data_IF_765792822701
#
_entry.id   IF_765792822701
#
_cell.length_a   1.000
_cell.length_b   1.000
_cell.length_c   1.000
_cell.angle_alpha   90.00
_cell.angle_beta   90.00
_cell.angle_gamma   90.00
#
_symmetry.space_group_name_H-M   'P 1'
#
loop_
_entity.id
_entity.type
_entity.pdbx_description
1 polymer ?
#
# COMPACT_ATOMS: atom_id res chain seq x y z
N UNK A 1 3.43 5.64 61.24
CA UNK A 1 1.96 4.64 60.95
C UNK A 1 1.70 4.52 59.73
N UNK A 2 1.64 3.05 59.15
CA UNK A 2 0.12 2.03 58.92
C UNK A 2 -0.31 1.99 57.75
N UNK A 3 -0.19 0.99 57.36
CA UNK A 3 0.07 -0.59 57.70
C UNK A 3 0.43 -1.24 56.34
N UNK A 4 1.17 -2.21 55.96
CA UNK A 4 1.24 -3.73 57.02
C UNK A 4 2.17 -4.61 55.88
N UNK A 5 3.07 -5.54 56.37
CA UNK A 5 3.65 -6.77 56.15
C UNK A 5 2.52 -7.88 56.20
N UNK A 6 3.31 -9.28 55.79
CA UNK A 6 4.05 -9.89 54.94
C UNK A 6 3.06 -11.06 54.86
N UNK A 7 3.43 -12.36 54.30
CA UNK A 7 2.96 -13.59 54.56
C UNK A 7 2.19 -14.41 53.64
N UNK A 8 2.40 -15.72 53.21
CA UNK A 8 2.71 -16.71 52.62
C UNK A 8 2.53 -17.89 52.25
N UNK A 9 2.97 -19.24 51.46
CA UNK A 9 2.79 -20.36 51.81
C UNK A 9 0.76 -20.89 51.71
N UNK A 10 0.96 -21.21 51.01
CA UNK A 10 0.51 -23.03 51.36
C UNK A 10 -0.14 -23.47 49.54
N UNK A 11 0.76 -25.11 49.96
CA UNK A 11 0.58 -25.76 48.43
C UNK A 11 -0.85 -26.73 48.98
N UNK A 12 -1.06 -26.99 48.18
CA UNK A 12 -2.25 -27.84 47.82
C UNK A 12 -2.21 -29.35 46.23
N UNK A 13 -1.44 -30.15 46.72
CA UNK A 13 -1.81 -30.84 45.32
C UNK A 13 -3.02 -32.20 45.74
N UNK A 14 -4.02 -32.22 44.69
CA UNK A 14 -5.19 -33.42 44.76
C UNK A 14 -4.84 -34.13 43.90
N UNK A 15 -3.86 -35.01 43.49
CA UNK A 15 -4.25 -36.47 43.06
C UNK A 15 -5.39 -36.97 43.84
N UNK A 16 -6.74 -37.32 42.54
CA UNK A 16 -6.86 -38.56 43.20
C UNK A 16 -7.74 -39.33 41.60
N UNK A 17 -7.39 -40.41 42.21
CA UNK A 17 -7.26 -42.12 41.30
C UNK A 17 -8.51 -42.32 41.99
N UNK A 18 -9.19 -43.36 40.31
CA UNK A 18 -9.64 -44.53 40.58
C UNK A 18 -11.53 -43.32 40.79
N UNK A 19 -12.92 -43.66 40.13
CA UNK A 19 -12.56 -44.80 38.74
C UNK A 19 -14.03 -45.40 39.28
N UNK A 20 -15.20 -45.39 37.88
CA UNK A 20 -15.73 -46.28 37.36
C UNK A 20 -16.95 -45.41 36.21
N UNK A 21 -16.99 -46.46 35.59
CA UNK A 21 -18.14 -46.81 34.71
C UNK A 21 -18.31 -45.30 33.19
N UNK A 22 -17.47 -45.80 32.46
CA UNK A 22 -18.83 -46.00 30.98
C UNK A 22 -19.48 -44.93 30.62
N UNK A 23 -18.98 -43.93 29.71
CA UNK A 23 -19.89 -43.17 28.65
C UNK A 23 -19.24 -42.17 28.23
N UNK A 24 -18.87 -42.02 26.55
CA UNK A 24 -19.44 -41.31 25.69
C UNK A 24 -17.95 -39.73 25.77
N UNK A 25 -16.90 -39.98 24.75
CA UNK A 25 -16.46 -38.55 25.18
C UNK A 25 -17.17 -36.75 25.13
N UNK A 26 -16.50 -36.19 25.47
CA UNK A 26 -17.06 -34.97 25.59
C UNK A 26 -16.90 -34.17 24.40
N UNK A 27 -18.19 -33.93 24.27
CA UNK A 27 -18.34 -32.46 22.51
C UNK A 27 -17.38 -31.49 22.48
N UNK A 28 -16.61 -31.25 21.70
CA UNK A 28 -16.19 -30.14 21.31
C UNK A 28 -17.22 -28.91 21.41
N UNK A 29 -17.28 -27.81 22.14
CA UNK A 29 -17.59 -26.51 21.62
C UNK A 29 -17.69 -25.77 20.71
N UNK A 30 -18.10 -25.95 19.79
CA UNK A 30 -17.72 -24.95 18.32
C UNK A 30 -18.59 -23.92 19.15
N UNK A 31 -17.53 -22.98 19.41
CA UNK A 31 -17.69 -20.86 19.47
C UNK A 31 -17.98 -20.82 18.07
N UNK A 32 -19.29 -20.62 17.74
CA UNK A 32 -19.51 -20.18 17.15
C UNK A 32 -18.87 -18.52 16.55
N UNK A 33 -18.46 -18.48 15.51
CA UNK A 33 -17.71 -17.02 15.53
C UNK A 33 -19.21 -16.44 14.27
N UNK A 34 -19.49 -14.89 15.31
CA UNK A 34 -20.25 -14.17 15.04
C UNK A 34 -20.13 -14.61 12.97
N UNK A 35 -21.17 -13.87 12.31
CA UNK A 35 -20.92 -13.41 10.83
C UNK A 35 -20.26 -12.28 10.58
N UNK A 36 -19.19 -12.54 9.82
CA UNK A 36 -18.52 -10.83 9.41
C UNK A 36 -19.70 -9.96 9.20
N UNK A 37 -19.39 -8.82 9.73
CA UNK A 37 -20.66 -7.67 9.44
C UNK A 37 -20.35 -7.52 7.67
N UNK A 38 -21.39 -8.25 7.22
CA UNK A 38 -21.77 -7.69 6.00
C UNK A 38 -21.54 -6.62 5.26
N UNK A 39 -20.55 -5.92 4.44
CA UNK A 39 -19.90 -4.93 4.03
C UNK A 39 -21.50 -3.86 3.27
N UNK A 40 -22.06 -2.99 4.39
CA UNK A 40 -22.91 -2.03 3.79
C UNK A 40 -21.88 -1.35 2.42
N UNK A 41 -22.92 -1.54 1.42
CA UNK A 41 -22.37 -0.49 0.40
C UNK A 41 -22.18 0.80 0.97
N UNK A 42 -20.49 0.96 0.89
CA UNK A 42 -20.20 2.57 1.28
C UNK A 42 -20.78 3.61 -0.23
N UNK A 43 -21.29 4.79 0.69
CA UNK A 43 -21.47 5.46 0.03
C UNK A 43 -20.64 6.57 -0.42
N UNK A 44 -19.35 6.21 0.74
CA UNK A 44 -18.31 7.09 0.37
C UNK A 44 -17.77 7.22 -1.33
N UNK A 45 -17.08 8.38 -1.63
CA UNK A 45 -16.69 8.37 -2.52
C UNK A 45 -14.80 8.54 -2.39
N UNK A 46 -14.09 8.61 -3.78
CA UNK A 46 -12.65 8.21 -3.77
C UNK A 46 -12.39 10.18 -3.21
N UNK A 47 -11.88 10.27 -1.93
CA UNK A 47 -11.08 11.77 -2.04
C UNK A 47 -10.58 12.71 -2.80
N UNK A 48 -10.64 13.71 -2.91
CA UNK A 48 -10.06 14.83 -3.88
C UNK A 48 -9.44 15.91 -3.05
N UNK A 49 -7.94 16.15 -3.95
CA UNK A 49 -7.55 16.87 -3.38
C UNK A 49 -7.05 17.74 -4.90
N UNK A 50 -6.72 19.33 -4.09
CA UNK A 50 -6.57 20.21 -5.02
C UNK A 50 -5.07 20.13 -6.37
N UNK A 51 -4.55 19.57 -5.52
CA UNK A 51 -3.16 18.70 -6.53
C UNK A 51 -2.16 17.89 -5.51
N UNK A 52 -1.31 17.27 -6.38
CA UNK A 52 -0.68 16.31 -6.14
C UNK A 52 -0.01 16.30 -4.90
N UNK A 53 0.94 17.67 -4.45
CA UNK A 53 1.30 18.12 -3.53
C UNK A 53 0.43 17.64 -1.99
N UNK A 54 -0.90 18.33 -2.29
CA UNK A 54 -1.63 17.83 -1.42
C UNK A 54 -2.16 16.16 -0.95
N UNK A 55 -2.16 15.68 -2.13
CA UNK A 55 -2.41 14.27 -2.15
C UNK A 55 -1.29 13.69 -1.65
N UNK A 56 -0.15 14.28 -1.80
CA UNK A 56 1.04 13.24 -1.34
C UNK A 56 1.07 13.38 0.39
N UNK A 57 0.65 15.01 0.90
CA UNK A 57 0.65 15.13 2.16
C UNK A 57 0.01 14.58 2.83
N UNK A 58 -1.26 14.37 2.74
CA UNK A 58 -2.27 14.00 3.29
C UNK A 58 -2.47 12.06 3.74
N UNK A 59 -1.67 11.65 2.43
CA UNK A 59 -1.41 9.85 2.22
C UNK A 59 -0.28 9.97 3.03
N UNK A 60 0.98 10.51 3.07
CA UNK A 60 2.15 10.29 4.08
C UNK A 60 2.90 8.96 3.32
N UNK A 61 2.91 8.36 2.66
CA UNK A 61 3.87 7.38 1.62
C UNK A 61 4.66 7.85 0.91
N UNK A 62 4.67 9.37 0.41
CA UNK A 62 5.57 9.80 -0.01
C UNK A 62 5.67 11.15 0.70
N UNK A 63 7.23 12.02 0.54
CA UNK A 63 7.15 13.54 1.16
C UNK A 63 8.27 14.12 0.92
N UNK A 64 7.95 15.47 0.61
CA UNK A 64 8.78 16.51 0.21
C UNK A 64 9.99 17.07 1.30
N UNK A 65 9.79 17.02 2.24
CA UNK A 65 10.79 16.93 3.57
C UNK A 65 11.69 16.36 3.52
N UNK A 66 11.92 14.86 3.32
CA UNK A 66 12.33 13.85 3.19
C UNK A 66 13.03 13.74 2.13
N UNK A 67 12.81 14.29 0.63
CA UNK A 67 13.16 14.42 -0.61
C UNK A 67 12.41 13.39 -1.34
N UNK A 68 11.72 12.44 -1.04
CA UNK A 68 11.06 11.00 -1.58
C UNK A 68 10.43 11.98 -2.79
N UNK A 69 9.65 12.57 -2.23
CA UNK A 69 8.44 13.33 -3.24
C UNK A 69 9.02 14.87 -3.88
N UNK A 70 8.61 15.14 -5.06
CA UNK A 70 9.14 16.14 -5.83
C UNK A 70 8.33 16.69 -6.96
N UNK A 71 7.62 17.59 -6.99
CA UNK A 71 6.74 18.18 -8.38
C UNK A 71 8.07 18.55 -9.18
N UNK A 72 8.21 18.19 -10.16
CA UNK A 72 9.58 18.96 -11.45
C UNK A 72 8.86 19.90 -12.67
N UNK A 73 7.41 19.75 -12.59
CA UNK A 73 6.88 20.81 -13.63
C UNK A 73 5.34 20.61 -13.00
N UNK A 74 4.66 21.91 -13.53
CA UNK A 74 3.00 21.49 -13.07
C UNK A 74 2.24 21.28 -13.97
N UNK A 75 2.70 21.96 -15.60
CA UNK A 75 2.36 21.49 -16.89
C UNK A 75 2.85 21.86 -17.70
N UNK A 76 3.26 20.57 -18.56
CA UNK A 76 2.45 19.14 -17.95
C UNK A 76 3.14 18.75 -16.65
N UNK A 77 2.23 17.98 -15.50
CA UNK A 77 2.42 17.75 -14.65
C UNK A 77 3.49 16.48 -14.74
N UNK A 78 4.95 16.06 -14.05
CA UNK A 78 5.95 15.74 -13.90
C UNK A 78 6.46 15.57 -12.61
N UNK A 79 6.35 14.59 -11.89
CA UNK A 79 6.73 14.43 -10.40
C UNK A 79 7.79 13.55 -10.45
N UNK A 80 8.78 13.81 -9.20
CA UNK A 80 9.38 13.25 -8.80
C UNK A 80 9.30 11.48 -7.64
N UNK A 81 9.21 9.92 -8.07
CA UNK A 81 9.00 9.28 -6.52
C UNK A 81 10.38 8.86 -5.75
N UNK A 82 10.76 8.65 -5.00
CA UNK A 82 12.06 8.12 -4.45
C UNK A 82 11.39 7.21 -3.61
N UNK A 83 11.24 5.80 -3.94
CA UNK A 83 11.68 4.90 -2.84
C UNK A 83 12.53 4.56 -1.86
N UNK A 84 12.19 4.32 -1.07
CA UNK A 84 13.27 3.57 0.30
C UNK A 84 14.11 2.92 0.01
N UNK A 85 15.13 2.56 -0.19
CA UNK A 85 15.93 1.27 -0.16
C UNK A 85 17.05 1.21 0.88
N UNK A 86 17.11 0.25 1.49
CA UNK A 86 17.88 -0.18 2.27
C UNK A 86 18.93 -0.33 1.68
N UNK A 87 20.26 0.01 2.30
CA UNK A 87 21.69 -0.42 1.55
C UNK A 87 22.14 -2.15 2.08
N UNK A 88 22.47 -3.20 1.03
CA UNK A 88 22.28 -4.43 1.00
C UNK A 88 20.79 -5.49 0.62
N UNK A 89 20.18 -4.60 0.41
CA UNK A 89 18.72 -5.78 0.41
C UNK A 89 18.56 -6.16 -1.02
N UNK A 90 17.66 -7.06 -0.80
CA UNK A 90 17.87 -8.25 -1.96
C UNK A 90 17.65 -7.62 -3.37
N UNK A 91 18.24 -7.64 -4.27
CA UNK A 91 18.18 -7.08 -5.48
C UNK A 91 17.12 -6.71 -6.05
N UNK A 92 16.10 -8.17 -6.37
CA UNK A 92 15.07 -7.98 -6.81
C UNK A 92 13.75 -7.41 -6.08
N UNK A 93 14.00 -6.50 -4.89
CA UNK A 93 13.30 -5.61 -4.53
C UNK A 93 13.51 -4.24 -5.11
N UNK A 94 14.80 -3.95 -5.23
CA UNK A 94 14.54 -2.85 -6.30
C UNK A 94 13.58 -2.36 -7.62
N UNK A 95 13.78 -3.34 -8.53
CA UNK A 95 12.47 -2.88 -9.06
C UNK A 95 11.25 -3.41 -9.01
N UNK A 96 10.46 -4.07 -7.98
CA UNK A 96 9.47 -4.10 -7.63
C UNK A 96 8.94 -2.58 -6.68
N UNK A 97 10.00 -2.33 -6.05
CA UNK A 97 9.58 -0.61 -5.19
C UNK A 97 9.65 0.53 -6.53
N UNK A 98 10.29 0.18 -7.42
CA UNK A 98 10.24 1.69 -8.43
C UNK A 98 9.54 1.43 -9.24
N UNK A 99 8.71 0.33 -9.62
CA UNK A 99 7.74 0.01 -10.27
C UNK A 99 6.09 -0.06 -9.67
N UNK A 100 6.24 -0.17 -8.35
CA UNK A 100 5.50 0.43 -7.22
C UNK A 100 5.19 1.83 -7.22
N UNK A 101 6.00 2.01 -6.74
CA UNK A 101 6.54 3.85 -6.42
C UNK A 101 5.45 4.66 -8.14
N UNK A 102 6.00 3.93 -9.02
CA UNK A 102 5.48 4.61 -10.54
C UNK A 102 4.40 4.47 -10.64
N UNK A 103 3.79 2.98 -11.00
CA UNK A 103 1.81 2.83 -10.36
C UNK A 103 1.42 3.99 -9.67
N UNK A 104 1.82 3.75 -8.44
CA UNK A 104 1.49 4.61 -7.16
C UNK A 104 1.43 6.31 -7.84
N UNK A 105 2.62 6.28 -8.37
CA UNK A 105 2.02 8.23 -8.85
C UNK A 105 1.42 8.14 -10.25
N UNK A 106 1.64 7.48 -10.82
CA UNK A 106 0.41 7.58 -12.05
C UNK A 106 -1.11 7.46 -11.44
N UNK A 107 -1.24 6.32 -10.35
CA UNK A 107 -3.05 5.98 -10.58
C UNK A 107 -3.65 6.15 -9.36
N UNK A 108 -3.05 6.81 -8.06
CA UNK A 108 -3.09 7.86 -7.20
C UNK A 108 -3.37 9.29 -7.61
N UNK A 109 -2.60 9.66 -8.45
CA UNK A 109 -2.64 11.12 -8.86
C UNK A 109 -3.84 11.21 -9.48
N UNK A 110 -4.12 10.45 -10.27
CA UNK A 110 -5.23 10.54 -11.58
C UNK A 110 -6.37 9.90 -11.13
N UNK A 111 -6.59 9.47 -9.72
CA UNK A 111 -7.65 9.20 -9.09
C UNK A 111 -8.06 10.42 -8.54
N UNK A 112 -6.99 10.52 -7.31
CA UNK A 112 -7.30 11.84 -6.15
C UNK A 112 -7.11 13.51 -6.75
N UNK A 113 -6.73 13.95 -8.22
CA UNK A 113 -6.44 14.80 -8.11
C UNK A 113 -7.16 15.71 -9.89
N UNK A 114 -7.51 16.56 -10.22
CA UNK A 114 -7.93 17.33 -11.28
C UNK A 114 -6.96 17.16 -12.23
N UNK A 115 -6.04 16.37 -12.49
CA UNK A 115 -4.98 16.28 -13.13
C UNK A 115 -5.07 15.26 -14.59
N UNK A 116 -5.29 15.34 -15.78
CA UNK A 116 -5.65 14.34 -16.93
C UNK A 116 -4.13 13.50 -17.35
N UNK A 117 -3.30 13.98 -16.98
CA UNK A 117 -1.92 13.35 -17.27
C UNK A 117 -0.97 13.71 -16.36
N UNK A 118 -0.16 12.50 -15.94
CA UNK A 118 1.06 12.48 -15.21
C UNK A 118 2.32 12.23 -15.77
N UNK A 119 3.49 12.71 -15.59
CA UNK A 119 4.92 12.18 -15.75
C UNK A 119 5.22 11.53 -14.21
N UNK A 120 5.97 10.44 -13.93
CA UNK A 120 6.53 10.05 -12.70
C UNK A 120 7.82 9.57 -13.22
N UNK A 121 8.61 9.87 -12.56
CA UNK A 121 10.17 9.70 -12.89
C UNK A 121 10.25 9.17 -11.48
N UNK A 122 10.70 7.94 -11.30
CA UNK A 122 11.36 7.35 -10.03
C UNK A 122 12.59 6.96 -10.27
N UNK A 123 13.22 7.37 -9.23
CA UNK A 123 14.63 7.05 -9.04
C UNK A 123 14.59 6.33 -7.05
N UNK A 124 16.01 5.66 -6.59
CA UNK A 124 15.70 5.22 -5.47
C UNK A 124 16.34 6.06 -4.55
N UNK A 125 15.83 6.47 -3.01
CA UNK A 125 16.42 6.97 -1.85
C UNK A 125 17.40 5.60 -1.37
N UNK A 126 18.62 5.67 -1.93
CA UNK A 126 19.83 4.59 -0.26
C UNK A 126 19.22 5.29 0.63
N UNK A 127 19.04 4.20 1.76
CA UNK A 127 19.19 4.52 2.94
C UNK A 127 20.19 3.27 3.49
N UNK A 128 21.24 4.27 4.45
CA UNK A 128 22.40 3.66 5.17
C UNK A 128 21.71 3.87 6.55
N UNK A 129 22.15 2.53 7.11
CA UNK A 129 21.73 2.32 8.70
C UNK A 129 22.62 2.51 9.16
N UNK A 130 23.93 2.38 9.66
CA UNK A 130 25.38 2.71 10.21
C UNK A 130 26.20 3.82 9.38
N UNK A 131 26.49 4.94 9.32
CA UNK A 131 25.85 5.71 9.95
C UNK A 131 24.75 5.83 8.93
N UNK A 132 23.55 6.26 10.00
CA UNK A 132 21.95 6.82 9.33
C UNK A 132 22.63 7.40 7.87
N UNK A 133 22.15 7.12 6.69
CA UNK A 133 22.71 8.50 5.88
C UNK A 133 21.40 8.08 4.58
N UNK A 134 20.62 9.45 4.20
CA UNK A 134 19.85 9.56 2.86
C UNK A 134 20.38 9.79 1.64
N UNK A 135 20.47 8.79 0.52
CA UNK A 135 21.27 9.55 -0.84
C UNK A 135 20.23 9.18 -1.89
N UNK A 136 19.47 10.45 -2.15
CA UNK A 136 19.00 10.63 -3.68
C UNK A 136 19.71 9.71 -4.80
N UNK A 137 19.39 8.76 -5.50
CA UNK A 137 20.45 7.82 -6.62
C UNK A 137 19.78 8.54 -7.60
N UNK A 138 21.11 9.15 -8.75
CA UNK A 138 20.56 9.35 -9.97
C UNK A 138 20.05 8.44 -11.73
N UNK A 139 20.11 6.58 -11.23
CA UNK A 139 20.04 5.61 -11.70
C UNK A 139 20.07 4.45 -10.68
N UNK A 140 19.25 3.40 -10.92
CA UNK A 140 18.37 3.22 -11.99
C UNK A 140 17.43 4.32 -12.06
N UNK A 141 16.83 4.60 -13.13
CA UNK A 141 15.67 5.44 -13.99
C UNK A 141 14.21 5.12 -14.30
N UNK A 142 13.14 4.78 -13.89
CA UNK A 142 11.88 4.72 -13.93
C UNK A 142 11.23 5.76 -14.51
N UNK A 143 10.71 5.99 -15.75
CA UNK A 143 10.06 6.74 -16.01
C UNK A 143 8.55 6.29 -17.02
N UNK A 144 7.24 6.79 -16.69
CA UNK A 144 6.11 6.70 -16.86
C UNK A 144 5.40 7.92 -16.78
N UNK A 145 4.69 8.22 -18.23
CA UNK A 145 4.17 8.92 -18.69
C UNK A 145 2.76 8.47 -19.16
N UNK A 146 1.45 9.17 -18.19
CA UNK A 146 0.17 8.27 -18.73
C UNK A 146 -0.87 9.45 -18.69
N UNK A 147 -2.15 9.53 -19.65
CA UNK A 147 -2.99 10.35 -19.54
C UNK A 147 -4.00 9.33 -18.36
N UNK A 148 -5.16 9.75 -18.33
CA UNK A 148 -6.11 8.99 -17.16
C UNK A 148 -6.82 8.37 -18.79
N UNK A 149 -7.07 8.07 -19.32
CA UNK A 149 -7.52 7.76 -20.01
C UNK A 149 -7.05 6.28 -20.83
N UNK A 150 -5.47 6.66 -20.63
CA UNK A 150 -4.78 5.43 -20.81
C UNK A 150 -4.73 4.83 -19.34
N UNK A 151 -4.44 5.26 -19.29
CA UNK A 151 -4.00 4.45 -17.50
C UNK A 151 -5.19 3.57 -16.95
N UNK A 152 -6.28 3.61 -17.72
CA UNK A 152 -8.18 3.76 -17.45
C UNK A 152 -7.72 2.24 -18.67
N UNK A 153 -7.33 2.36 -19.88
CA UNK A 153 -7.59 1.41 -20.45
C UNK A 153 -6.53 0.43 -20.44
N UNK A 154 -5.12 0.78 -19.71
CA UNK A 154 -4.16 -0.31 -18.92
C UNK A 154 -4.87 -1.33 -18.14
N UNK A 155 -5.58 -0.81 -16.94
CA UNK A 155 -6.29 -1.42 -16.01
C UNK A 155 -7.35 -2.32 -16.57
N UNK A 156 -8.59 -1.48 -17.35
CA UNK A 156 -9.16 -2.29 -17.81
C UNK A 156 -9.00 -3.67 -18.54
N UNK A 157 -7.64 -4.23 -19.01
CA UNK A 157 -6.99 -4.98 -19.83
C UNK A 157 -6.89 -6.53 -18.90
N UNK A 158 -6.62 -5.71 -17.63
CA UNK A 158 -6.68 -6.54 -16.43
C UNK A 158 -7.50 -7.30 -15.28
N UNK A 159 -8.41 -5.98 -15.29
CA UNK A 159 -9.12 -6.44 -14.05
C UNK A 159 -10.63 -5.69 -14.51
N UNK A 160 -12.17 -5.49 -13.92
CA UNK A 160 -13.04 -4.88 -14.24
C UNK A 160 -12.77 -3.44 -14.19
N UNK A 161 -13.04 -2.57 -13.95
CA UNK A 161 -12.93 -1.07 -14.26
C UNK A 161 -13.72 -0.20 -15.32
N UNK A 162 -14.98 0.70 -14.34
CA UNK A 162 -15.65 1.40 -15.27
C UNK A 162 -14.86 2.70 -15.10
N UNK A 163 -14.00 3.04 -14.33
CA UNK A 163 -13.62 4.74 -13.96
C UNK A 163 -12.79 4.35 -12.81
N UNK A 164 -11.53 5.53 -12.92
CA UNK A 164 -10.21 5.13 -12.28
C UNK A 164 -10.45 4.67 -10.43
N UNK A 165 -11.57 5.76 -10.31
CA UNK A 165 -11.72 5.40 -8.72
C UNK A 165 -12.91 4.35 -8.25
N UNK A 166 -13.27 3.58 -9.86
CA UNK A 166 -13.28 2.12 -8.66
C UNK A 166 -12.32 1.40 -8.38
N UNK A 167 -10.41 1.64 -8.46
CA UNK A 167 -9.63 1.05 -8.34
C UNK A 167 -9.34 0.92 -6.54
N UNK A 168 -10.22 2.15 -5.74
CA UNK A 168 -10.33 2.18 -4.53
C UNK A 168 -11.51 1.79 -3.69
N UNK A 169 -11.41 1.76 -2.58
CA UNK A 169 -12.63 1.42 -1.88
C UNK A 169 -12.83 2.32 -0.58
N UNK A 170 -13.24 3.56 -0.86
CA UNK A 170 -13.10 4.59 0.57
C UNK A 170 -13.86 3.78 1.55
N UNK A 171 -12.82 3.77 2.87
CA UNK A 171 -13.30 3.73 4.14
C UNK A 171 -13.43 4.82 5.03
N UNK A 172 -14.05 5.14 5.90
CA UNK A 172 -14.17 6.68 6.71
C UNK A 172 -13.63 5.66 8.43
N UNK A 173 -12.68 6.03 8.89
CA UNK A 173 -12.32 5.67 10.63
C UNK A 173 -12.08 7.06 11.03
N UNK A 174 -13.14 7.59 11.96
CA UNK A 174 -13.30 9.02 12.43
C UNK A 174 -13.38 9.77 11.67
N UNK A 175 -12.60 10.72 11.76
CA UNK A 175 -12.87 11.61 10.83
C UNK A 175 -11.81 11.83 9.72
N UNK A 176 -10.83 10.97 9.37
CA UNK A 176 -9.55 10.04 8.73
C UNK A 176 -10.67 9.05 7.53
N UNK A 177 -10.76 9.54 5.97
CA UNK A 177 -10.97 8.43 4.99
C UNK A 177 -9.71 7.78 4.79
N UNK A 178 -9.59 6.58 4.43
CA UNK A 178 -8.85 5.88 3.19
C UNK A 178 -9.29 5.08 2.58
N UNK A 179 -8.69 5.56 1.32
CA UNK A 179 -8.80 5.14 0.03
C UNK A 179 -8.34 4.20 -0.52
N UNK A 180 -8.45 2.76 0.41
CA UNK A 180 -7.77 1.27 0.27
C UNK A 180 -7.71 1.27 -1.29
N UNK A 181 -6.57 0.34 -1.92
CA UNK A 181 -6.91 -0.25 -3.21
C UNK A 181 -7.64 -1.24 -3.27
N UNK A 182 -8.64 -1.47 -3.82
CA UNK A 182 -9.88 -2.42 -4.38
C UNK A 182 -9.26 -4.00 -4.43
N UNK A 183 -9.26 -4.90 -3.83
CA UNK A 183 -8.28 -6.02 -3.93
C UNK A 183 -8.33 -6.51 -4.64
N UNK A 184 -9.07 -6.51 -6.17
CA UNK A 184 -8.28 -7.28 -7.44
C UNK A 184 -7.14 -6.47 -7.60
N UNK A 185 -7.25 -5.21 -7.83
CA UNK A 185 -6.54 -4.23 -8.26
C UNK A 185 -4.92 -4.26 -7.37
N UNK A 186 -5.39 -4.46 -5.91
CA UNK A 186 -4.48 -4.90 -4.74
C UNK A 186 -3.19 -5.48 -5.49
N UNK A 187 -3.78 -7.15 -5.61
CA UNK A 187 -3.19 -7.67 -5.97
C UNK A 187 -2.08 -7.61 -7.75
N UNK A 188 -2.94 -6.47 -8.31
CA UNK A 188 -1.86 -6.19 -9.90
C UNK A 188 -1.07 -5.33 -8.83
N UNK A 189 -1.46 -4.41 -7.93
CA UNK A 189 -0.28 -3.40 -7.38
C UNK A 189 0.78 -3.96 -6.50
N UNK A 190 0.49 -4.97 -5.70
CA UNK A 190 1.67 -5.23 -4.88
C UNK A 190 2.41 -6.53 -5.30
N UNK A 191 2.08 -7.77 -6.57
CA UNK A 191 2.57 -8.83 -7.31
C UNK A 191 2.89 -8.44 -8.44
N UNK A 192 4.65 -8.45 -8.25
CA UNK A 192 5.68 -8.55 -9.16
C UNK A 192 4.88 -8.62 -10.63
N UNK A 193 4.48 -10.03 -11.01
CA UNK A 193 3.74 -10.21 -12.21
C UNK A 193 2.72 -8.97 -12.46
N UNK A 194 1.72 -8.50 -11.76
CA UNK A 194 1.02 -7.61 -11.95
C UNK A 194 1.51 -6.55 -12.06
N UNK A 195 2.61 -6.05 -11.44
CA UNK A 195 3.06 -4.74 -11.57
C UNK A 195 3.46 -4.86 -13.29
N UNK A 196 4.22 -5.65 -13.73
CA UNK A 196 4.95 -5.66 -14.65
C UNK A 196 3.78 -5.66 -15.76
N UNK A 197 2.58 -6.45 -15.49
CA UNK A 197 1.86 -6.63 -16.75
C UNK A 197 0.88 -5.18 -16.80
N UNK A 198 0.81 -4.67 -15.32
CA UNK A 198 0.15 -3.47 -15.66
C UNK A 198 1.31 -2.16 -16.36
N UNK A 199 2.25 -2.06 -15.80
CA UNK A 199 3.59 -1.56 -17.32
C UNK A 199 3.35 -1.86 -19.00
N UNK A 200 2.75 -2.94 -18.83
CA UNK A 200 2.98 -3.46 -19.91
C UNK A 200 1.73 -2.68 -20.82
N UNK A 201 0.61 -2.99 -20.31
CA UNK A 201 -0.53 -2.31 -20.29
C UNK A 201 -0.42 -0.56 -20.44
N UNK A 202 -0.10 -0.16 -19.36
CA UNK A 202 0.03 1.07 -19.81
C UNK A 202 1.29 1.34 -21.16
N UNK A 203 1.67 0.57 -21.71
CA UNK A 203 2.73 1.27 -22.81
C UNK A 203 1.79 0.47 -23.95
N UNK A 204 1.12 -0.51 -24.19
CA UNK A 204 -0.22 -0.93 -25.00
C UNK A 204 -1.33 0.30 -25.43
N UNK A 205 -1.47 0.79 -24.08
CA UNK A 205 -2.43 1.68 -24.24
C UNK A 205 -1.98 3.17 -25.12
N UNK A 206 -0.37 3.20 -25.00
CA UNK A 206 0.39 4.27 -26.13
C UNK A 206 0.86 5.45 -24.76
N UNK A 207 0.70 4.97 -23.58
CA UNK A 207 1.65 5.29 -22.46
C UNK A 207 3.37 5.27 -22.84
N UNK A 208 3.62 6.18 -22.10
CA UNK A 208 5.18 6.36 -22.17
C UNK A 208 5.69 5.15 -20.75
N UNK A 209 6.62 4.35 -21.14
CA UNK A 209 7.39 3.49 -20.00
C UNK A 209 8.37 3.47 -20.68
N UNK A 210 9.39 4.00 -19.64
CA UNK A 210 11.20 3.74 -20.19
C UNK A 210 12.02 3.65 -18.92
N UNK A 211 12.31 2.42 -19.04
CA UNK A 211 13.72 2.34 -17.80
C UNK A 211 14.75 2.57 -18.49
N UNK A 212 15.84 3.15 -17.61
CA UNK A 212 17.19 3.90 -17.85
C UNK A 212 18.03 2.97 -16.93
N UNK A 213 19.01 1.93 -17.44
CA UNK A 213 19.86 1.76 -16.41
C UNK A 213 21.01 2.43 -16.63
N UNK A 214 21.65 2.52 -15.72
CA UNK A 214 23.60 3.45 -15.33
C UNK A 214 24.08 3.38 -16.32
#
# INVERSE_FOLDING_TARGET
>A
MSKGMPLALLAAALLSLAGCDGGTPPTEQSQASAPAPTQAASTLKASQYPDVAAMIDDMGDFSAEIDTFAVLSTEPLHIRLAPQIVQGDIAENLPRDMNRAALYGIYRTLIHTPAQAVTVTVVPMRLTLNPAKRELQSSPQLVVSATREQALAAVRSLIPAEQLSDLVVPEQAGEIQFDNWRKDFEKVYFGDKGQNDLLEALKASGANVAYKQG
#
